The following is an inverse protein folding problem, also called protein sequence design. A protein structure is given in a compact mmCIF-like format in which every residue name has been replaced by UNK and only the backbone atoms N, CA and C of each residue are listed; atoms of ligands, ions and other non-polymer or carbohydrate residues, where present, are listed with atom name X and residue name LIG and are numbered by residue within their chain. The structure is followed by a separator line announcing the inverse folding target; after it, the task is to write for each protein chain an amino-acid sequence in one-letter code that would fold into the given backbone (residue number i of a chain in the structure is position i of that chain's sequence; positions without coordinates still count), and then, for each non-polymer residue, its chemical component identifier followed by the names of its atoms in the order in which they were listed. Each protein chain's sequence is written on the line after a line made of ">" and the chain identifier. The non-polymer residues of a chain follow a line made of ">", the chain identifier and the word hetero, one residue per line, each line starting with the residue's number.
data_IF_348367851094
#
_entry.id   IF_348367851094
#
_cell.length_a   1.000
_cell.length_b   1.000
_cell.length_c   1.000
_cell.angle_alpha   90.00
_cell.angle_beta   90.00
_cell.angle_gamma   90.00
#
_symmetry.space_group_name_H-M   'P 1'
#
loop_
_entity.id
_entity.type
_entity.pdbx_description
1 polymer ?
#
# COMPACT_ATOMS: atom_id res chain seq x y z
N UNK A 1 -27.30 -7.77 -14.02
CA UNK A 1 -26.59 -6.44 -13.88
C UNK A 1 -26.63 -6.23 -12.56
N UNK A 2 -27.97 -5.80 -11.96
CA UNK A 2 -28.71 -5.21 -10.73
C UNK A 2 -28.14 -6.03 -9.39
N UNK A 3 -27.69 -7.08 -9.67
CA UNK A 3 -27.48 -7.88 -8.19
C UNK A 3 -25.74 -7.77 -8.49
N UNK A 4 -25.39 -7.71 -9.29
CA UNK A 4 -23.71 -7.64 -9.70
C UNK A 4 -23.16 -6.32 -8.99
N UNK A 5 -24.52 -5.59 -8.90
CA UNK A 5 -24.28 -3.83 -8.78
C UNK A 5 -24.12 -3.66 -7.14
N UNK A 6 -25.79 -4.32 -6.82
CA UNK A 6 -25.58 -4.42 -4.92
C UNK A 6 -24.66 -5.02 -4.73
N UNK A 7 -23.92 -6.48 -4.95
CA UNK A 7 -22.96 -6.94 -4.27
C UNK A 7 -21.60 -6.10 -4.18
N UNK A 8 -21.21 -4.74 -5.60
CA UNK A 8 -20.38 -4.01 -5.53
C UNK A 8 -20.66 -2.70 -4.54
N UNK A 9 -21.80 -2.38 -4.16
CA UNK A 9 -22.24 -1.56 -3.16
C UNK A 9 -22.19 -1.69 -1.90
N UNK A 10 -21.90 -3.03 -1.58
CA UNK A 10 -22.15 -3.63 -0.59
C UNK A 10 -20.74 -3.99 0.06
N UNK A 11 -19.38 -4.64 -0.69
CA UNK A 11 -18.46 -5.30 -0.51
C UNK A 11 -17.15 -3.69 -1.22
N UNK A 12 -17.50 -3.19 -2.14
CA UNK A 12 -17.08 -1.54 -2.22
C UNK A 12 -16.97 -0.94 -1.39
N UNK A 13 -15.67 0.10 -2.43
CA UNK A 13 -15.01 1.37 -1.33
C UNK A 13 -16.15 2.64 -0.71
N UNK A 14 -15.86 2.77 0.52
CA UNK A 14 -16.55 3.71 0.56
C UNK A 14 -15.79 5.01 0.13
N UNK A 15 -16.47 6.09 -0.26
CA UNK A 15 -16.58 7.61 -1.32
C UNK A 15 -15.63 8.20 -0.33
N UNK A 16 -14.91 9.18 -0.16
CA UNK A 16 -14.12 10.45 0.84
C UNK A 16 -14.87 11.41 -0.08
N UNK A 17 -14.40 11.67 -1.46
CA UNK A 17 -14.36 13.16 -2.24
C UNK A 17 -15.36 12.57 -3.49
N UNK A 18 -15.65 12.95 -4.67
CA UNK A 18 -16.47 12.95 -5.72
C UNK A 18 -15.99 14.28 -6.76
N UNK A 19 -15.41 14.19 -7.95
CA UNK A 19 -15.35 15.30 -8.56
C UNK A 19 -16.18 15.89 -9.22
N UNK A 20 -15.95 17.57 -9.42
CA UNK A 20 -16.75 18.54 -9.95
C UNK A 20 -16.34 18.51 -11.25
N UNK A 21 -15.33 18.03 -11.95
CA UNK A 21 -15.43 18.48 -13.33
C UNK A 21 -13.79 17.91 -14.02
N UNK A 22 -13.69 17.89 -14.85
CA UNK A 22 -11.89 17.30 -14.90
C UNK A 22 -10.70 18.30 -14.37
N UNK A 23 -11.48 19.56 -14.24
CA UNK A 23 -10.46 20.53 -14.00
C UNK A 23 -10.36 21.27 -12.14
N UNK A 24 -11.63 21.06 -12.03
CA UNK A 24 -12.11 21.33 -10.73
C UNK A 24 -11.36 20.55 -9.49
N UNK A 25 -11.24 20.88 -8.28
CA UNK A 25 -10.97 20.03 -7.12
C UNK A 25 -12.23 19.33 -6.53
N UNK A 26 -11.93 18.25 -6.32
CA UNK A 26 -12.98 17.46 -5.31
C UNK A 26 -13.90 18.45 -4.15
N UNK A 27 -15.25 17.25 -4.17
CA UNK A 27 -15.94 17.90 -3.01
C UNK A 27 -16.07 16.35 -2.17
N UNK A 28 -16.15 16.66 -1.02
CA UNK A 28 -16.33 16.10 0.28
C UNK A 28 -17.78 15.09 -0.60
N UNK A 29 -17.41 13.61 -0.45
CA UNK A 29 -18.55 12.55 -0.41
C UNK A 29 -19.88 13.09 0.58
N UNK A 30 -21.15 13.27 0.26
CA UNK A 30 -21.79 13.56 1.00
C UNK A 30 -22.75 11.89 1.88
N UNK A 31 -22.66 11.26 2.12
CA UNK A 31 -23.38 9.76 2.83
C UNK A 31 -24.55 10.50 3.44
N UNK A 32 -25.80 9.54 2.67
CA UNK A 32 -27.21 9.79 3.62
C UNK A 32 -27.50 9.26 4.47
N UNK A 33 -28.47 9.88 5.46
CA UNK A 33 -28.19 9.26 7.04
C UNK A 33 -28.77 7.39 6.93
N UNK A 34 -29.13 7.13 6.40
CA UNK A 34 -29.18 5.74 6.66
C UNK A 34 -27.63 4.70 6.24
N UNK A 35 -26.51 5.16 4.99
CA UNK A 35 -25.41 4.76 4.49
C UNK A 35 -24.37 5.06 5.81
N UNK A 36 -24.67 6.49 6.39
CA UNK A 36 -23.85 6.81 7.67
C UNK A 36 -24.34 6.12 9.00
N UNK A 37 -25.34 5.51 9.23
CA UNK A 37 -25.59 4.81 10.30
C UNK A 37 -25.24 2.89 10.37
N UNK A 38 -25.73 2.94 8.96
CA UNK A 38 -25.27 1.47 8.67
C UNK A 38 -23.36 1.27 8.61
N UNK A 39 -23.01 2.50 8.12
CA UNK A 39 -21.19 2.26 8.12
C UNK A 39 -20.95 2.53 9.13
N UNK A 40 -21.17 2.91 10.52
CA UNK A 40 -21.08 3.04 11.59
C UNK A 40 -21.52 1.66 12.56
N UNK A 41 -22.57 1.10 12.67
CA UNK A 41 -22.76 0.04 12.97
C UNK A 41 -22.14 -1.09 12.59
N UNK A 42 -21.71 -0.91 10.82
CA UNK A 42 -20.75 -2.39 10.58
C UNK A 42 -18.53 -1.69 11.00
N UNK A 43 -18.64 -0.76 11.11
CA UNK A 43 -17.50 -0.12 11.34
C UNK A 43 -17.25 -0.78 13.63
N UNK A 44 -17.95 -0.31 13.98
CA UNK A 44 -18.39 -0.51 15.46
C UNK A 44 -18.26 -2.12 15.46
N UNK A 45 -18.83 -2.57 14.93
CA UNK A 45 -18.78 -4.35 15.04
C UNK A 45 -17.56 -4.99 14.71
N UNK A 46 -16.86 -4.71 13.84
CA UNK A 46 -15.77 -5.00 13.23
C UNK A 46 -14.32 -4.28 13.60
N UNK A 47 -14.49 -3.34 14.42
CA UNK A 47 -13.48 -2.80 15.52
C UNK A 47 -13.85 -3.98 17.04
N UNK A 48 -15.08 -4.33 17.42
CA UNK A 48 -15.37 -5.18 18.36
C UNK A 48 -14.49 -6.30 17.78
N UNK A 49 -14.82 -7.20 16.94
CA UNK A 49 -14.21 -8.42 16.22
C UNK A 49 -12.76 -8.39 16.58
N UNK A 50 -12.42 -7.26 16.00
CA UNK A 50 -10.69 -6.83 16.28
C UNK A 50 -10.12 -6.88 17.12
N UNK A 51 -10.77 -6.23 18.50
CA UNK A 51 -10.29 -6.24 19.86
C UNK A 51 -10.70 -7.70 20.51
N UNK A 52 -11.79 -8.20 20.23
CA UNK A 52 -11.83 -9.54 20.60
C UNK A 52 -10.87 -10.83 20.02
N UNK A 53 -10.26 -10.65 18.88
CA UNK A 53 -9.51 -11.70 18.21
C UNK A 53 -8.00 -11.01 18.23
N UNK A 54 -7.98 -10.26 18.79
CA UNK A 54 -6.74 -9.90 19.77
C UNK A 54 -6.16 -9.82 20.97
N UNK A 55 -7.20 -10.49 21.93
CA UNK A 55 -7.09 -10.28 23.00
C UNK A 55 -7.73 -11.77 23.63
N UNK A 56 -7.84 -12.81 22.10
CA UNK A 56 -7.92 -14.37 22.50
C UNK A 56 -7.78 -14.74 23.99
N UNK A 57 -6.36 -14.56 23.89
CA UNK A 57 -5.58 -15.22 24.99
C UNK A 57 -6.70 -15.01 26.71
N UNK A 58 -6.71 -13.70 26.54
CA UNK A 58 -6.89 -13.15 27.92
C UNK A 58 -8.57 -13.97 28.59
N UNK A 59 -9.25 -13.89 27.36
CA UNK A 59 -10.91 -14.13 27.56
C UNK A 59 -11.14 -15.69 26.95
N UNK A 60 -9.71 -16.36 26.32
CA UNK A 60 -10.17 -18.17 26.56
C UNK A 60 -10.33 -18.47 27.25
N UNK A 61 -9.82 -18.68 28.47
CA UNK A 61 -10.05 -19.48 29.53
C UNK A 61 -11.23 -20.03 29.88
N UNK A 62 -12.11 -18.41 30.26
CA UNK A 62 -13.60 -17.93 30.30
C UNK A 62 -14.12 -18.85 29.35
N UNK A 63 -13.97 -18.60 27.87
CA UNK A 63 -15.09 -19.08 27.24
C UNK A 63 -14.83 -20.89 27.08
N UNK A 64 -14.06 -21.28 27.76
CA UNK A 64 -13.63 -22.67 27.58
C UNK A 64 -14.34 -23.20 29.04
N UNK A 65 -14.40 -22.21 30.17
CA UNK A 65 -15.44 -22.46 31.24
C UNK A 65 -16.66 -22.60 30.92
N UNK A 66 -17.29 -21.98 30.12
CA UNK A 66 -18.81 -21.44 29.53
C UNK A 66 -19.09 -22.39 28.60
N UNK A 67 -18.26 -23.08 27.72
CA UNK A 67 -18.58 -23.69 26.78
C UNK A 67 -18.75 -25.11 27.41
N UNK A 68 -18.91 -25.17 28.96
CA UNK A 68 -19.16 -26.86 29.62
C UNK A 68 -20.49 -26.37 29.86
N UNK A 69 -21.48 -25.34 30.10
CA UNK A 69 -22.38 -25.45 30.34
C UNK A 69 -23.03 -25.28 29.16
N UNK A 70 -23.87 -26.32 28.80
CA UNK A 70 -24.85 -26.05 27.67
C UNK A 70 -25.92 -25.02 27.65
N UNK A 71 -26.98 -24.82 28.37
CA UNK A 71 -27.32 -23.57 28.66
C UNK A 71 -27.11 -22.19 28.39
N UNK A 72 -25.61 -21.81 29.00
CA UNK A 72 -24.51 -20.80 28.17
C UNK A 72 -24.08 -20.56 26.59
N UNK A 73 -24.26 -21.99 26.21
CA UNK A 73 -23.74 -22.21 25.09
C UNK A 73 -24.62 -21.88 23.81
N UNK A 74 -26.43 -22.18 24.16
CA UNK A 74 -27.33 -21.88 23.51
C UNK A 74 -27.71 -20.83 23.72
N UNK A 75 -27.38 -19.43 24.69
CA UNK A 75 -27.17 -18.29 24.83
C UNK A 75 -26.30 -17.50 24.19
N UNK A 76 -25.22 -17.74 23.97
CA UNK A 76 -24.56 -16.90 22.84
C UNK A 76 -24.64 -17.34 21.90
N UNK A 77 -24.86 -18.50 21.14
CA UNK A 77 -25.23 -18.67 19.78
C UNK A 77 -26.16 -18.47 19.23
N UNK A 78 -27.21 -18.30 20.33
CA UNK A 78 -28.55 -17.25 20.11
C UNK A 78 -28.37 -16.07 19.43
N UNK A 79 -27.56 -14.99 20.80
CA UNK A 79 -27.10 -13.59 20.51
C UNK A 79 -25.99 -13.56 19.35
N UNK A 80 -24.83 -14.31 19.47
CA UNK A 80 -24.39 -14.51 17.98
C UNK A 80 -25.03 -14.79 16.84
N UNK A 81 -26.10 -15.35 16.59
CA UNK A 81 -27.04 -15.75 15.54
C UNK A 81 -28.07 -14.45 15.28
N UNK A 82 -28.31 -13.69 16.48
CA UNK A 82 -29.05 -12.27 15.89
C UNK A 82 -28.50 -11.43 15.45
N UNK A 83 -26.63 -11.01 16.36
CA UNK A 83 -26.05 -9.99 15.71
C UNK A 83 -25.15 -10.51 14.26
N UNK A 84 -25.42 -11.76 13.77
CA UNK A 84 -25.01 -12.33 12.60
C UNK A 84 -25.79 -11.41 11.10
N UNK A 85 -27.08 -11.69 11.73
CA UNK A 85 -28.26 -11.61 11.29
C UNK A 85 -28.75 -9.99 11.06
N UNK A 86 -28.32 -9.02 12.26
CA UNK A 86 -28.77 -7.34 12.23
C UNK A 86 -27.22 -7.38 11.37
N UNK A 87 -25.99 -8.07 11.05
CA UNK A 87 -24.65 -7.34 10.43
C UNK A 87 -25.07 -7.51 8.95
N UNK A 88 -25.15 -8.69 8.51
CA UNK A 88 -25.94 -9.22 7.42
C UNK A 88 -26.66 -7.85 6.99
N UNK A 89 -27.68 -7.95 7.67
CA UNK A 89 -28.91 -6.74 7.18
C UNK A 89 -28.35 -5.48 6.96
N UNK A 90 -27.68 -5.21 7.86
CA UNK A 90 -26.76 -3.46 7.76
C UNK A 90 -25.70 -3.88 6.69
N UNK A 91 -25.28 -4.58 6.27
CA UNK A 91 -25.46 -4.25 4.64
C UNK A 91 -25.19 -4.33 3.61
N UNK A 92 -26.51 -5.16 3.64
CA UNK A 92 -27.69 -5.00 2.74
C UNK A 92 -28.10 -3.52 2.39
N UNK A 93 -28.87 -2.76 3.70
CA UNK A 93 -29.22 -1.59 3.72
C UNK A 93 -28.40 -0.65 3.61
N UNK A 94 -26.73 -0.66 3.80
CA UNK A 94 -25.71 -0.31 3.15
C UNK A 94 -25.50 -0.18 1.81
N UNK A 95 -25.19 -0.99 1.34
CA UNK A 95 -25.84 -1.03 -0.41
C UNK A 95 -26.78 -0.78 -0.85
N UNK A 96 -28.00 -0.95 -0.71
CA UNK A 96 -28.60 -0.36 -1.04
C UNK A 96 -28.91 1.13 -0.88
N UNK A 97 -28.53 1.94 0.15
CA UNK A 97 -28.56 3.27 0.49
C UNK A 97 -27.50 4.03 -0.24
N UNK A 98 -26.36 2.98 -0.53
CA UNK A 98 -25.50 3.49 -1.72
C UNK A 98 -25.79 3.88 -3.20
N UNK A 99 -26.67 2.90 -3.30
CA UNK A 99 -26.60 3.08 -5.01
C UNK A 99 -27.92 3.87 -4.94
N UNK A 100 -28.48 4.19 -3.84
CA UNK A 100 -29.51 5.51 -3.86
C UNK A 100 -28.68 6.46 -4.00
N UNK A 101 -27.67 6.82 -3.53
CA UNK A 101 -26.99 7.86 -3.92
C UNK A 101 -26.10 8.36 -5.13
N UNK A 102 -26.96 9.42 -5.83
CA UNK A 102 -26.63 9.34 -7.64
C UNK A 102 -24.93 9.82 -7.71
N UNK A 103 -23.99 9.53 -6.35
CA UNK A 103 -22.88 10.32 -6.84
C UNK A 103 -22.18 8.70 -6.86
N UNK A 104 -22.56 8.09 -5.72
CA UNK A 104 -22.10 6.20 -5.31
C UNK A 104 -22.46 5.71 -6.72
N UNK A 105 -23.78 5.92 -7.20
CA UNK A 105 -24.65 5.21 -8.54
C UNK A 105 -23.58 5.24 -9.87
N UNK A 106 -23.08 6.73 -10.03
CA UNK A 106 -22.22 7.15 -11.51
C UNK A 106 -20.95 6.46 -10.91
N UNK A 107 -20.53 6.50 -9.49
CA UNK A 107 -18.93 5.72 -9.34
C UNK A 107 -18.90 4.17 -9.67
N UNK A 108 -20.03 3.72 -9.60
CA UNK A 108 -20.59 2.22 -9.66
C UNK A 108 -20.44 1.81 -11.25
N UNK A 109 -21.01 2.53 -12.16
CA UNK A 109 -21.58 2.50 -13.21
C UNK A 109 -20.30 3.03 -14.27
N UNK A 110 -18.98 4.03 -13.41
CA UNK A 110 -17.64 4.21 -14.15
C UNK A 110 -16.89 3.09 -13.86
N UNK A 111 -16.87 2.23 -13.09
CA UNK A 111 -16.07 1.44 -12.15
C UNK A 111 -16.33 0.29 -13.53
N UNK A 112 -17.40 -0.48 -13.58
CA UNK A 112 -17.98 -1.43 -14.34
C UNK A 112 -17.80 -1.17 -15.43
N UNK A 113 -17.56 0.04 -16.01
CA UNK A 113 -17.43 0.56 -17.63
C UNK A 113 -15.55 0.62 -17.71
N UNK A 114 -15.08 0.92 -17.08
CA UNK A 114 -13.74 0.93 -16.50
C UNK A 114 -12.89 -0.41 -16.50
N UNK A 115 -13.77 -1.23 -15.96
CA UNK A 115 -13.46 -2.72 -15.83
C UNK A 115 -13.71 -3.46 -17.18
N UNK A 116 -14.72 -3.32 -17.68
CA UNK A 116 -15.07 -3.98 -19.63
C UNK A 116 -14.21 -3.15 -20.59
N UNK A 117 -13.71 -2.14 -19.68
CA UNK A 117 -12.76 -1.46 -21.00
C UNK A 117 -12.06 -0.05 -20.98
N UNK A 118 -11.12 -0.79 -20.47
CA UNK A 118 -9.73 0.47 -19.64
C UNK A 118 -9.13 0.64 -20.87
N UNK A 119 -9.26 2.04 -20.42
CA UNK A 119 -8.67 3.47 -20.88
C UNK A 119 -8.43 4.46 -20.24
N UNK A 120 -7.20 4.86 -20.27
CA UNK A 120 -6.69 6.04 -19.85
C UNK A 120 -7.94 6.98 -19.19
N UNK A 121 -8.37 7.22 -20.24
CA UNK A 121 -9.46 8.29 -19.55
C UNK A 121 -10.34 7.92 -19.02
N UNK A 122 -10.82 6.57 -19.15
CA UNK A 122 -11.71 6.11 -18.07
C UNK A 122 -11.30 6.16 -16.56
N UNK A 123 -9.75 5.74 -16.08
CA UNK A 123 -9.33 4.99 -15.44
C UNK A 123 -9.06 6.39 -14.91
N UNK A 124 -8.58 7.84 -15.89
CA UNK A 124 -8.16 9.37 -14.98
C UNK A 124 -9.81 9.87 -14.23
N UNK A 125 -10.74 9.52 -14.80
CA UNK A 125 -11.84 9.75 -14.45
C UNK A 125 -12.48 9.07 -13.11
N UNK A 126 -12.10 7.58 -13.39
CA UNK A 126 -12.22 6.68 -12.27
C UNK A 126 -11.93 7.47 -10.77
N UNK A 127 -10.15 7.58 -10.86
CA UNK A 127 -9.51 8.14 -9.58
C UNK A 127 -9.71 9.31 -9.24
N UNK A 128 -10.18 10.41 -10.21
CA UNK A 128 -10.65 11.14 -9.79
C UNK A 128 -11.22 11.25 -8.50
N UNK A 129 -12.23 10.41 -8.25
CA UNK A 129 -13.26 9.88 -6.98
C UNK A 129 -12.32 9.56 -5.81
N UNK A 130 -12.31 10.54 -5.20
CA UNK A 130 -11.16 10.04 -3.61
C UNK A 130 -12.14 8.44 -2.85
N UNK A 131 -11.01 7.18 -3.05
CA UNK A 131 -11.49 5.87 -2.37
C UNK A 131 -10.19 4.88 -2.34
N UNK A 132 -10.51 3.87 -1.82
CA UNK A 132 -9.46 3.28 -1.36
C UNK A 132 -9.81 1.68 -1.97
N UNK A 133 -9.40 1.60 -2.85
CA UNK A 133 -9.88 0.07 -3.45
C UNK A 133 -8.97 -0.33 -4.80
N UNK A 134 -9.33 -1.26 -5.22
CA UNK A 134 -8.19 -1.92 -6.47
C UNK A 134 -9.27 -1.55 -7.90
N UNK A 135 -8.57 -1.46 -8.71
CA UNK A 135 -9.30 -0.90 -10.03
C UNK A 135 -8.76 -1.58 -11.34
N UNK A 136 -9.24 -1.20 -12.54
CA UNK A 136 -8.18 -2.56 -13.77
C UNK A 136 -6.84 -1.20 -13.67
N UNK A 137 -5.98 -1.67 -14.17
CA UNK A 137 -4.41 -1.44 -13.78
C UNK A 137 -4.06 -0.81 -15.31
N UNK A 138 -3.22 -0.35 -15.78
CA UNK A 138 -2.11 0.29 -17.00
C UNK A 138 -1.63 -0.38 -17.26
N UNK A 139 -1.12 -0.99 -16.56
CA UNK A 139 0.53 -1.90 -17.00
C UNK A 139 0.26 -3.14 -15.95
N UNK A 140 0.37 -3.90 -16.97
CA UNK A 140 1.08 -5.66 -16.49
C UNK A 140 2.37 -5.96 -16.47
N UNK A 141 3.20 -6.43 -15.83
CA UNK A 141 4.49 -6.86 -15.58
C UNK A 141 4.10 -8.06 -16.73
N UNK A 142 3.54 -9.02 -16.20
CA UNK A 142 3.20 -10.52 -16.94
C UNK A 142 3.01 -10.34 -18.37
N UNK A 143 2.40 -9.00 -18.73
CA UNK A 143 2.82 -9.16 -20.42
C UNK A 143 3.84 -8.55 -21.00
N UNK A 144 4.91 -8.24 -20.29
CA UNK A 144 6.31 -7.87 -20.29
C UNK A 144 6.65 -9.09 -20.84
N UNK A 145 8.08 -8.89 -22.12
CA UNK A 145 8.96 -10.15 -22.18
C UNK A 145 9.91 -10.52 -21.27
N UNK A 146 9.75 -11.52 -20.67
CA UNK A 146 10.83 -12.31 -19.64
C UNK A 146 12.04 -11.65 -19.72
N UNK A 147 13.02 -11.28 -20.78
CA UNK A 147 13.89 -11.13 -21.07
C UNK A 147 14.15 -9.67 -20.53
N UNK A 148 13.12 -8.91 -20.04
CA UNK A 148 12.89 -7.35 -19.58
C UNK A 148 12.78 -7.54 -17.66
N UNK A 149 12.70 -8.44 -17.55
CA UNK A 149 12.42 -8.81 -15.67
C UNK A 149 13.81 -8.80 -15.23
N UNK A 150 14.16 -8.28 -14.45
CA UNK A 150 15.27 -7.78 -13.49
C UNK A 150 15.01 -9.34 -12.59
N UNK A 151 16.35 -10.13 -13.15
CA UNK A 151 17.10 -11.08 -12.34
C UNK A 151 16.66 -11.56 -10.77
N UNK A 152 15.97 -12.30 -10.26
CA UNK A 152 16.29 -12.51 -8.60
C UNK A 152 17.23 -12.60 -8.12
N UNK A 153 18.53 -12.45 -8.56
CA UNK A 153 19.65 -13.23 -8.13
C UNK A 153 19.87 -12.72 -6.94
N UNK A 154 20.31 -13.15 -5.73
CA UNK A 154 20.44 -13.27 -4.34
C UNK A 154 21.60 -12.74 -4.60
N UNK A 155 21.95 -11.42 -4.53
CA UNK A 155 23.29 -10.48 -4.36
C UNK A 155 23.71 -10.06 -3.16
N UNK A 156 23.01 -11.08 -2.19
CA UNK A 156 23.47 -10.63 -0.92
C UNK A 156 23.27 -11.74 -0.22
N UNK A 157 24.10 -11.70 0.75
CA UNK A 157 24.40 -13.73 1.56
C UNK A 157 22.91 -13.70 2.38
N UNK A 158 22.28 -14.75 2.68
CA UNK A 158 21.38 -14.99 3.22
C UNK A 158 21.42 -15.39 4.99
N UNK A 159 21.17 -13.95 5.47
CA UNK A 159 21.73 -14.23 7.07
C UNK A 159 20.49 -15.24 7.73
N UNK A 160 18.86 -16.16 7.15
CA UNK A 160 18.71 -16.42 7.68
C UNK A 160 18.98 -18.03 8.28
N UNK A 161 20.65 -18.28 7.99
CA UNK A 161 21.08 -19.24 8.27
C UNK A 161 21.70 -18.65 9.85
N UNK A 162 21.89 -17.79 10.38
CA UNK A 162 22.46 -17.43 11.80
C UNK A 162 21.57 -17.48 12.64
N UNK A 163 19.83 -18.08 12.42
CA UNK A 163 19.16 -18.03 13.27
C UNK A 163 18.79 -19.31 13.75
N UNK A 164 18.61 -19.63 15.00
CA UNK A 164 18.06 -20.67 16.17
C UNK A 164 16.86 -21.44 14.87
N UNK A 165 17.54 -22.48 14.68
CA UNK A 165 15.96 -23.60 13.77
C UNK A 165 15.41 -23.54 15.50
N UNK A 166 15.64 -23.53 16.48
CA UNK A 166 14.34 -23.58 17.70
C UNK A 166 13.16 -22.62 17.54
N UNK A 167 13.86 -21.73 17.13
CA UNK A 167 13.18 -20.20 17.57
C UNK A 167 12.32 -19.67 15.95
N UNK A 168 12.51 -20.26 15.35
CA UNK A 168 11.81 -20.42 13.86
C UNK A 168 10.04 -20.21 14.02
N UNK A 169 9.67 -21.45 14.79
CA UNK A 169 7.75 -21.20 15.13
C UNK A 169 7.63 -20.01 15.78
N UNK A 170 8.75 -19.67 16.17
CA UNK A 170 8.54 -18.46 17.53
C UNK A 170 8.34 -16.98 16.07
N UNK A 171 9.29 -16.78 15.48
CA UNK A 171 9.84 -15.64 14.17
C UNK A 171 8.38 -15.83 13.65
N UNK A 172 8.17 -17.32 12.88
CA UNK A 172 6.79 -17.12 11.94
C UNK A 172 5.50 -17.09 12.55
N UNK A 173 5.62 -17.28 13.99
CA UNK A 173 4.23 -16.36 14.79
C UNK A 173 4.04 -14.91 14.88
N UNK A 174 5.76 -14.36 15.45
CA UNK A 174 5.51 -12.94 15.23
C UNK A 174 5.69 -12.66 14.45
N UNK A 175 6.08 -12.69 13.03
CA UNK A 175 6.07 -12.04 12.02
C UNK A 175 4.40 -11.76 11.12
N UNK A 176 3.69 -12.71 11.19
CA UNK A 176 2.53 -13.34 10.85
C UNK A 176 1.74 -12.46 11.99
N UNK A 177 1.74 -12.00 12.58
CA UNK A 177 1.21 -10.95 13.77
C UNK A 177 1.38 -9.77 13.99
N UNK A 178 2.67 -9.48 14.31
CA UNK A 178 3.05 -8.03 14.80
C UNK A 178 3.65 -7.96 14.02
N UNK A 179 5.19 -8.81 13.55
CA UNK A 179 6.49 -7.95 13.25
C UNK A 179 6.06 -7.08 12.33
N UNK A 180 5.75 -7.37 10.90
CA UNK A 180 5.14 -6.96 9.72
C UNK A 180 4.34 -5.43 10.08
N UNK A 181 3.55 -5.43 10.45
CA UNK A 181 2.71 -4.32 10.92
C UNK A 181 3.85 -3.15 11.93
N UNK A 182 4.80 -3.75 12.53
CA UNK A 182 5.25 -2.90 13.78
C UNK A 182 6.74 -2.14 12.46
N UNK A 183 7.52 -3.01 11.77
CA UNK A 183 8.01 -2.94 10.94
C UNK A 183 7.49 -1.95 9.93
N UNK A 184 6.56 -1.84 9.26
CA UNK A 184 5.52 -0.87 8.43
C UNK A 184 4.22 -1.05 8.97
N UNK A 185 4.09 0.52 9.77
CA UNK A 185 2.91 0.55 10.42
C UNK A 185 1.68 1.25 9.38
N UNK A 186 2.58 1.78 8.22
CA UNK A 186 1.19 2.14 6.98
C UNK A 186 0.51 0.78 6.57
N UNK A 187 1.00 -0.31 6.47
CA UNK A 187 0.55 -1.32 6.42
C UNK A 187 -0.55 -2.42 6.93
N UNK A 188 -0.91 -1.09 8.20
CA UNK A 188 -2.35 -1.73 8.92
C UNK A 188 -3.17 -0.98 8.40
N UNK A 189 -4.84 -1.69 8.33
CA UNK A 189 -5.90 -0.94 8.56
C UNK A 189 -6.16 0.25 9.59
N UNK A 190 -5.83 0.33 10.15
CA UNK A 190 -5.83 1.46 11.07
C UNK A 190 -4.88 2.71 10.07
N UNK A 191 -3.69 2.73 10.16
CA UNK A 191 -3.00 3.88 9.51
C UNK A 191 -3.86 3.97 8.13
N UNK A 192 -4.28 2.92 7.39
CA UNK A 192 -4.74 3.15 6.36
C UNK A 192 -6.17 3.71 6.24
N UNK A 193 -6.63 3.87 7.27
CA UNK A 193 -8.04 4.55 7.32
C UNK A 193 -8.26 5.88 7.90
N UNK A 194 -7.37 6.30 9.08
CA UNK A 194 -6.91 7.46 9.92
C UNK A 194 -6.36 8.18 8.12
N UNK A 195 -5.09 7.97 7.94
CA UNK A 195 -4.61 8.69 6.39
C UNK A 195 -5.48 9.10 5.50
N UNK A 196 -6.63 8.15 5.19
CA UNK A 196 -7.01 8.07 4.23
C UNK A 196 -8.17 9.81 3.39
N UNK A 197 -8.40 10.35 4.21
CA UNK A 197 -8.72 11.81 4.17
C UNK A 197 -7.54 12.56 3.58
N UNK A 198 -6.68 12.70 3.92
CA UNK A 198 -5.41 13.65 4.18
C UNK A 198 -5.00 13.18 2.83
N UNK A 199 -4.88 11.54 2.50
CA UNK A 199 -4.39 11.22 1.40
C UNK A 199 -5.09 11.59 -0.02
N UNK A 200 -6.14 11.10 0.21
CA UNK A 200 -7.32 11.74 -0.89
C UNK A 200 -7.30 13.35 -1.15
N UNK A 201 -6.68 14.04 -0.40
CA UNK A 201 -6.33 15.81 -0.66
C UNK A 201 -5.47 15.81 -0.84
N UNK A 202 -4.50 15.15 -0.79
CA UNK A 202 -2.96 15.51 -1.59
C UNK A 202 -3.21 15.07 -3.22
N UNK A 203 -3.55 13.51 -3.38
CA UNK A 203 -3.74 13.06 -4.69
C UNK A 203 -4.77 14.33 -5.50
N UNK A 204 -5.55 15.04 -4.47
CA UNK A 204 -6.75 15.97 -5.67
C UNK A 204 -5.95 17.19 -5.76
N UNK A 205 -4.79 17.94 -4.86
CA UNK A 205 -3.93 18.69 -4.61
C UNK A 205 -3.06 18.08 -6.24
N UNK A 206 -2.30 16.91 -6.01
CA UNK A 206 -1.28 16.36 -7.52
C UNK A 206 -2.06 16.78 -8.49
N UNK A 207 -3.63 16.30 -8.72
CA UNK A 207 -3.97 16.22 -9.59
C UNK A 207 -4.13 17.41 -10.55
N UNK A 208 -5.01 18.08 -9.71
CA UNK A 208 -5.50 19.94 -10.55
C UNK A 208 -3.96 20.36 -10.37
N UNK A 209 -3.15 20.61 -9.41
CA UNK A 209 -1.97 21.53 -9.78
C UNK A 209 -0.62 21.07 -10.69
N UNK A 210 -0.67 19.73 -10.81
CA UNK A 210 0.74 19.02 -11.48
C UNK A 210 0.36 18.05 -12.91
N UNK A 211 -0.88 17.80 -13.04
CA UNK A 211 -1.76 16.80 -14.02
C UNK A 211 -1.46 15.96 -13.48
N UNK A 212 -1.26 15.14 -12.22
CA UNK A 212 -0.88 13.89 -11.54
C UNK A 212 -1.81 13.00 -12.21
N UNK A 213 -1.33 11.71 -12.31
CA UNK A 213 -2.47 10.72 -12.59
C UNK A 213 -2.20 9.33 -11.43
N UNK A 214 -3.29 9.14 -11.50
CA UNK A 214 -3.22 8.02 -10.06
C UNK A 214 -3.38 6.31 -10.92
N UNK A 215 -2.46 5.47 -10.60
CA UNK A 215 -2.29 4.44 -12.02
C UNK A 215 -2.26 3.18 -11.26
N UNK A 216 -2.71 2.18 -11.43
CA UNK A 216 -2.49 0.52 -11.28
C UNK A 216 -1.55 -0.20 -12.06
N UNK A 217 -0.44 -0.72 -11.53
CA UNK A 217 -0.08 -1.29 -11.81
C UNK A 217 0.31 -3.01 -11.63
N UNK A 218 0.25 -4.12 -11.90
CA UNK A 218 0.47 -5.24 -11.35
C UNK A 218 1.45 -5.46 -11.76
N UNK A 219 2.13 -6.48 -10.90
CA UNK A 219 3.49 -7.06 -10.06
C UNK A 219 3.75 -8.06 -11.04
N UNK A 220 4.82 -9.43 -11.60
CA UNK A 220 4.69 -10.00 -11.70
C UNK A 220 4.35 -11.23 -11.04
N UNK A 221 3.86 -11.35 -10.19
CA UNK A 221 2.89 -12.24 -9.22
C UNK A 221 1.68 -11.95 -9.48
N UNK A 222 0.93 -10.89 -9.94
CA UNK A 222 -0.41 -10.35 -10.20
C UNK A 222 -1.50 -9.84 -9.19
N UNK A 223 -0.54 -9.01 -8.09
CA UNK A 223 -0.89 -8.58 -7.34
C UNK A 223 -0.80 -6.43 -7.57
N UNK A 224 -1.70 -5.81 -7.25
CA UNK A 224 -1.72 -4.78 -7.58
C UNK A 224 -1.16 -3.68 -6.89
N UNK A 225 -0.44 -2.74 -7.52
CA UNK A 225 0.32 -1.45 -6.51
C UNK A 225 -0.34 -0.50 -6.93
N UNK A 226 -0.83 0.47 -6.19
CA UNK A 226 -0.86 1.63 -6.21
C UNK A 226 0.24 2.77 -6.53
N UNK A 227 0.03 3.20 -7.66
CA UNK A 227 1.25 4.58 -8.07
C UNK A 227 1.15 5.93 -8.55
N UNK A 228 1.03 6.76 -8.43
CA UNK A 228 1.33 8.36 -8.78
C UNK A 228 2.22 8.55 -9.70
N UNK A 229 2.07 9.37 -11.02
CA UNK A 229 3.07 9.64 -12.42
C UNK A 229 2.55 11.41 -12.17
N UNK A 230 3.27 12.20 -11.93
CA UNK A 230 3.46 13.62 -12.77
C UNK A 230 4.41 13.05 -13.85
N UNK A 231 4.06 13.37 -14.82
CA UNK A 231 5.25 13.67 -16.19
C UNK A 231 5.41 14.94 -16.83
N UNK A 232 6.62 15.40 -16.85
CA UNK A 232 6.75 17.24 -17.48
C UNK A 232 7.35 17.01 -18.85
N UNK A 233 7.22 16.19 -19.02
CA UNK A 233 7.91 16.17 -20.38
C UNK A 233 7.58 16.67 -21.58
N UNK A 234 7.99 18.02 -22.37
CA UNK A 234 7.17 18.51 -23.34
C UNK A 234 6.04 19.32 -22.93
N UNK A 235 6.37 20.30 -21.72
CA UNK A 235 5.63 21.32 -21.04
C UNK A 235 6.42 22.69 -21.29
N UNK A 236 8.34 22.47 -21.38
CA UNK A 236 8.57 23.44 -21.83
C UNK A 236 8.82 24.05 -20.54
N UNK A 237 8.79 24.27 -19.34
CA UNK A 237 8.52 24.99 -18.32
C UNK A 237 9.67 24.82 -17.08
N UNK A 238 10.48 23.67 -17.04
CA UNK A 238 12.03 23.49 -16.78
C UNK A 238 12.84 22.24 -17.22
N UNK A 239 14.22 22.82 -17.03
CA UNK A 239 14.69 22.12 -17.61
C UNK A 239 15.55 20.66 -17.17
N UNK A 240 14.82 20.31 -16.38
CA UNK A 240 15.40 18.86 -15.03
C UNK A 240 13.49 17.92 -15.66
N UNK A 241 12.44 18.48 -16.98
CA UNK A 241 11.78 17.52 -17.48
C UNK A 241 11.91 15.94 -17.91
N UNK A 242 12.98 15.89 -18.31
CA UNK A 242 13.55 14.39 -19.01
C UNK A 242 14.31 13.80 -17.63
N UNK A 243 14.54 14.07 -16.95
CA UNK A 243 14.47 13.45 -15.45
C UNK A 243 13.51 13.48 -14.47
N UNK A 244 13.09 11.72 -14.78
CA UNK A 244 11.81 11.09 -13.31
C UNK A 244 13.04 10.65 -12.32
N UNK A 245 11.86 11.34 -11.28
CA UNK A 245 12.56 10.81 -9.58
C UNK A 245 11.19 9.36 -9.17
N UNK A 246 11.47 8.42 -9.18
CA UNK A 246 11.01 7.60 -8.24
C UNK A 246 11.14 7.77 -7.26
N UNK A 247 10.17 7.64 -6.23
CA UNK A 247 10.13 7.90 -5.12
C UNK A 247 9.76 6.88 -4.17
N UNK A 248 10.41 6.22 -3.30
CA UNK A 248 10.48 4.97 -2.49
C UNK A 248 9.65 5.73 -0.96
N UNK A 249 8.94 5.59 -0.43
CA UNK A 249 8.54 6.14 1.37
C UNK A 249 9.11 5.44 1.81
N UNK A 250 8.68 6.19 3.40
CA UNK A 250 9.05 5.37 4.49
C UNK A 250 8.06 4.54 5.25
N UNK A 251 8.02 4.15 6.02
CA UNK A 251 7.32 2.97 6.84
C UNK A 251 5.77 3.15 6.99
N UNK A 252 5.66 4.77 7.57
CA UNK A 252 4.15 4.86 8.10
C UNK A 252 4.10 6.51 6.57
N UNK A 253 5.33 6.09 5.51
CA UNK A 253 4.76 7.29 4.39
C UNK A 253 4.17 6.20 3.55
N UNK A 254 2.74 7.47 2.83
CA UNK A 254 2.44 7.72 1.67
C UNK A 254 2.76 8.46 0.16
N UNK A 255 2.76 7.90 -0.96
CA UNK A 255 3.41 7.99 -1.65
C UNK A 255 2.95 9.80 -2.28
N UNK A 256 1.35 9.42 -1.84
CA UNK A 256 0.97 11.40 -2.62
C UNK A 256 0.74 12.42 -1.12
N UNK A 257 1.52 11.97 -0.28
CA UNK A 257 1.67 12.85 0.98
C UNK A 257 3.62 12.77 0.76
N UNK A 258 3.98 11.89 0.96
CA UNK A 258 5.50 12.09 1.84
C UNK A 258 6.21 13.09 0.44
N UNK A 259 7.78 11.97 0.36
CA UNK A 259 8.73 12.52 -0.21
C UNK A 259 8.11 13.40 -1.86
N UNK A 260 6.97 12.69 -2.58
CA UNK A 260 6.69 13.18 -3.65
C UNK A 260 6.75 14.71 -3.64
N UNK A 261 6.92 15.50 -3.01
CA UNK A 261 6.33 16.81 -2.99
C UNK A 261 7.62 17.76 -3.65
N UNK A 262 9.00 16.77 -2.37
CA UNK A 262 10.74 17.82 -3.26
C UNK A 262 10.58 17.78 -4.31
N UNK A 263 11.05 16.75 -5.05
CA UNK A 263 11.40 16.22 -6.73
C UNK A 263 10.27 17.37 -7.69
N UNK A 264 9.06 17.17 -7.15
CA UNK A 264 7.90 18.07 -8.24
C UNK A 264 8.37 19.73 -8.27
N UNK A 265 8.57 20.30 -6.71
CA UNK A 265 9.22 21.51 -6.21
C UNK A 265 10.35 21.77 -7.21
N UNK A 266 11.25 20.87 -7.64
CA UNK A 266 12.26 21.23 -8.87
C UNK A 266 11.73 20.71 -10.13
N UNK A 267 10.66 20.49 -10.50
CA UNK A 267 10.38 20.68 -12.02
C UNK A 267 10.71 19.43 -12.60
N UNK A 268 11.15 18.57 -11.71
CA UNK A 268 11.08 17.07 -12.30
C UNK A 268 9.88 16.42 -12.82
N UNK A 269 9.94 15.27 -13.34
CA UNK A 269 8.92 14.39 -13.78
C UNK A 269 8.95 13.33 -12.25
N UNK A 270 7.72 12.94 -11.91
CA UNK A 270 7.63 12.15 -10.54
C UNK A 270 7.17 10.78 -11.10
N UNK A 271 7.72 9.56 -9.99
CA UNK A 271 6.99 8.22 -10.16
C UNK A 271 6.90 8.19 -8.41
N UNK A 272 5.88 7.96 -7.95
CA UNK A 272 5.75 7.41 -6.96
C UNK A 272 4.30 6.41 -6.53
N UNK A 273 4.94 5.69 -5.50
CA UNK A 273 4.14 4.11 -4.86
C UNK A 273 3.71 3.82 -3.83
N UNK A 274 3.21 3.12 -3.73
CA UNK A 274 2.56 2.64 -2.38
C UNK A 274 2.95 1.42 -2.05
N UNK A 275 4.17 0.77 -1.04
CA UNK A 275 4.45 -0.21 -0.49
C UNK A 275 3.19 -1.60 -0.81
N UNK A 276 3.15 -2.92 -0.55
CA UNK A 276 1.90 -3.74 -0.34
C UNK A 276 1.59 -3.53 0.61
N UNK A 277 0.28 -3.65 0.69
CA UNK A 277 -0.50 -3.13 1.64
C UNK A 277 -1.07 -1.59 2.36
N UNK A 278 -0.17 -0.89 1.49
CA UNK A 278 -0.59 0.56 1.84
C UNK A 278 -1.46 0.92 0.34
N UNK A 279 -2.43 2.12 1.04
CA UNK A 279 -3.25 2.60 0.37
C UNK A 279 -4.24 1.60 -0.39
N UNK A 280 -4.37 1.09 -1.80
CA UNK A 280 -5.02 0.35 -2.68
C UNK A 280 -4.50 -0.68 -3.29
N UNK A 281 -2.47 -0.71 -2.90
CA UNK A 281 -1.39 -2.10 -2.94
C UNK A 281 -1.84 -3.09 -1.99
N UNK A 282 -1.73 -4.12 -3.03
CA UNK A 282 -2.00 -5.46 -2.76
C UNK A 282 -1.03 -6.48 -1.43
N UNK A 283 -1.67 -7.29 -0.50
CA UNK A 283 -0.23 -7.75 -0.10
C UNK A 283 0.05 -7.13 1.50
N UNK A 284 1.35 -7.89 1.51
CA UNK A 284 2.01 -7.15 3.06
C UNK A 284 3.82 -6.49 2.20
N UNK A 285 4.34 -5.69 2.97
CA UNK A 285 5.21 -5.14 2.54
C UNK A 285 6.74 -6.05 3.05
N UNK A 286 6.32 -7.43 2.61
CA UNK A 286 7.95 -8.42 2.89
C UNK A 286 8.88 -8.29 1.62
N UNK A 287 10.31 -8.50 1.86
CA UNK A 287 11.41 -8.30 1.12
C UNK A 287 11.09 -8.63 -0.76
N UNK A 288 10.45 -9.77 -0.84
CA UNK A 288 9.89 -10.20 -2.04
C UNK A 288 8.96 -9.65 -2.78
N UNK A 289 7.97 -8.83 -2.15
CA UNK A 289 6.78 -8.29 -2.80
C UNK A 289 7.14 -6.54 -2.83
N UNK A 290 8.03 -6.04 -1.77
CA UNK A 290 8.60 -4.62 -2.23
C UNK A 290 9.55 -4.63 -3.18
N UNK A 291 10.52 -5.72 -3.50
CA UNK A 291 11.22 -6.09 -5.07
C UNK A 291 10.17 -5.86 -6.26
N UNK A 292 9.00 -6.57 -6.16
CA UNK A 292 8.01 -7.41 -7.16
C UNK A 292 7.24 -5.82 -7.23
N UNK A 293 6.97 -5.38 -6.70
CA UNK A 293 6.13 -3.73 -6.37
C UNK A 293 7.31 -2.89 -7.42
N UNK A 294 8.35 -2.20 -6.96
CA UNK A 294 9.37 -1.82 -7.57
C UNK A 294 9.95 -1.83 -8.78
N UNK A 295 9.75 -3.22 -9.06
CA UNK A 295 10.39 -3.92 -10.51
C UNK A 295 9.14 -3.51 -11.44
N UNK A 296 7.70 -3.53 -11.16
CA UNK A 296 6.75 -3.01 -11.74
C UNK A 296 6.88 -1.85 -12.09
N UNK A 297 7.29 -0.84 -11.05
CA UNK A 297 7.59 1.01 -11.21
C UNK A 297 8.60 1.04 -12.16
N UNK A 298 9.61 0.34 -12.05
CA UNK A 298 10.56 0.45 -13.12
C UNK A 298 10.56 0.13 -14.53
N UNK A 299 10.06 -0.99 -14.57
CA UNK A 299 9.13 -1.86 -16.14
C UNK A 299 8.00 -0.60 -16.64
N UNK A 300 7.29 -0.03 -15.74
CA UNK A 300 6.13 0.70 -16.33
C UNK A 300 7.15 2.62 -16.13
N UNK A 301 8.45 2.57 -15.77
CA UNK A 301 9.20 3.85 -16.07
C UNK A 301 9.44 3.64 -17.69
N UNK A 302 10.31 2.58 -17.58
CA UNK A 302 11.09 2.34 -18.79
C UNK A 302 10.64 1.67 -20.16
N UNK A 303 9.21 0.92 -19.87
CA UNK A 303 8.63 0.22 -21.18
C UNK A 303 7.64 1.30 -21.29
N UNK A 304 6.81 1.91 -20.73
CA UNK A 304 5.47 1.92 -21.00
C UNK A 304 5.81 3.51 -21.50
N UNK A 305 6.36 4.42 -20.08
CA UNK A 305 6.99 5.62 -20.14
C UNK A 305 8.13 6.14 -20.74
N UNK A 306 8.50 4.88 -21.46
CA UNK A 306 9.92 5.72 -22.05
C UNK A 306 10.90 6.63 -21.37
N UNK A 307 10.92 6.55 -20.33
CA UNK A 307 12.10 6.87 -19.76
C UNK A 307 13.59 6.30 -20.08
N UNK A 308 14.78 6.69 -20.80
CA UNK A 308 16.16 6.41 -20.38
C UNK A 308 16.17 5.77 -18.92
N UNK A 309 16.52 5.17 -18.62
CA UNK A 309 17.44 4.30 -17.56
C UNK A 309 18.47 5.63 -16.95
N UNK A 310 19.24 5.81 -17.70
CA UNK A 310 20.50 6.86 -17.17
C UNK A 310 19.67 8.46 -16.62
N UNK A 311 18.55 8.52 -17.09
CA UNK A 311 17.11 10.13 -16.69
C UNK A 311 16.65 9.63 -15.91
N UNK A 312 16.73 8.49 -15.43
CA UNK A 312 16.14 7.91 -13.75
C UNK A 312 16.75 8.42 -12.71
N UNK A 313 16.29 8.62 -11.61
CA UNK A 313 16.66 9.15 -10.32
C UNK A 313 15.98 8.29 -9.44
N UNK A 314 16.41 7.82 -8.01
CA UNK A 314 15.71 7.10 -7.04
C UNK A 314 15.64 7.58 -6.05
N UNK A 315 14.50 8.02 -5.23
CA UNK A 315 14.85 8.55 -3.97
C UNK A 315 14.24 8.05 -2.87
N UNK A 316 15.02 7.04 -2.14
CA UNK A 316 14.72 6.78 -1.32
C UNK A 316 14.73 7.07 0.26
N UNK A 317 13.49 6.89 0.92
CA UNK A 317 13.92 7.73 2.43
C UNK A 317 13.57 6.72 3.42
N UNK A 318 14.00 6.14 4.63
CA UNK A 318 14.11 6.01 5.62
C UNK A 318 14.18 4.44 5.41
N UNK A 319 12.87 3.21 5.47
CA UNK A 319 12.82 2.28 4.85
C UNK A 319 12.84 1.74 3.12
N UNK A 320 12.33 2.64 2.46
CA UNK A 320 12.56 2.90 1.19
C UNK A 320 13.75 3.33 0.66
N UNK A 321 14.92 3.22 1.24
CA UNK A 321 16.31 3.01 1.08
C UNK A 321 16.38 1.81 0.34
N UNK A 322 15.47 0.96 1.44
CA UNK A 322 16.13 -0.60 0.68
C UNK A 322 15.39 -0.71 -0.77
N UNK A 323 14.22 -0.85 -0.99
CA UNK A 323 13.85 -0.71 -2.40
C UNK A 323 14.47 -0.24 -3.35
N UNK A 324 14.57 1.59 -3.26
CA UNK A 324 15.78 2.23 -4.08
C UNK A 324 16.46 1.40 -4.18
N UNK A 325 18.17 0.96 -3.04
CA UNK A 325 19.21 0.33 -3.36
C UNK A 325 19.07 -1.04 -4.17
N UNK A 326 17.92 -1.52 -4.22
CA UNK A 326 18.17 -2.94 -4.46
C UNK A 326 17.80 -2.34 -6.10
N UNK A 327 16.79 -1.81 -6.60
CA UNK A 327 17.07 -1.45 -7.55
C UNK A 327 18.27 -0.92 -8.73
N UNK A 328 18.57 0.30 -7.80
CA UNK A 328 20.31 0.79 -8.49
C UNK A 328 21.17 -0.57 -8.25
N UNK A 329 21.16 -1.70 -7.66
CA UNK A 329 22.39 -2.40 -7.32
C UNK A 329 21.82 -3.61 -8.62
N UNK A 330 20.35 -3.85 -9.23
CA UNK A 330 20.31 -4.46 -10.09
C UNK A 330 20.07 -4.14 -11.46
N UNK A 331 19.66 -2.57 -11.41
CA UNK A 331 20.26 -1.92 -12.52
C UNK A 331 20.84 -0.72 -12.38
N UNK A 332 22.77 -0.91 -12.88
CA UNK A 332 23.35 0.11 -12.75
C UNK A 332 23.28 1.05 -14.15
N UNK A 333 22.97 1.03 -14.62
CA UNK A 333 22.65 2.06 -15.70
C UNK A 333 21.20 2.97 -15.33
N UNK A 334 20.87 3.18 -14.27
CA UNK A 334 20.37 4.30 -13.15
C UNK A 334 21.23 5.48 -12.89
N UNK A 335 20.96 7.20 -13.01
CA UNK A 335 21.91 7.96 -12.92
C UNK A 335 21.76 8.33 -11.89
N UNK A 336 21.41 8.11 -11.04
CA UNK A 336 21.77 8.50 -9.31
C UNK A 336 20.79 8.06 -8.44
N UNK A 337 21.42 8.02 -7.34
CA UNK A 337 20.29 7.52 -5.88
C UNK A 337 20.46 8.64 -4.82
N UNK A 338 19.52 8.46 -3.96
CA UNK A 338 19.11 9.46 -3.14
C UNK A 338 18.66 8.79 -2.14
N UNK A 339 19.39 9.16 -0.79
CA UNK A 339 19.02 8.40 0.47
C UNK A 339 19.09 9.13 1.34
N UNK A 340 18.09 9.29 2.08
CA UNK A 340 17.63 10.50 3.21
C UNK A 340 16.97 9.80 4.11
N UNK A 341 18.00 10.27 5.68
CA UNK A 341 17.67 9.01 7.00
C UNK A 341 17.37 7.75 6.81
N UNK A 342 18.09 7.10 5.86
CA UNK A 342 18.24 5.05 5.83
C UNK A 342 18.91 4.67 6.95
N UNK A 343 19.23 3.35 6.99
CA UNK A 343 20.02 2.44 7.65
C UNK A 343 20.57 1.62 6.61
N UNK A 344 21.85 1.28 7.68
CA UNK A 344 22.56 0.51 6.66
C UNK A 344 21.80 -1.44 6.69
N UNK A 345 21.11 -1.72 7.86
CA UNK A 345 20.92 -2.92 7.90
C UNK A 345 19.85 -2.69 9.60
N UNK A 346 18.76 -3.49 9.13
CA UNK A 346 17.51 -3.44 10.56
C UNK A 346 18.36 -3.79 11.78
N UNK A 347 18.82 -4.26 12.07
CA UNK A 347 19.70 -5.24 12.94
C UNK A 347 19.54 -4.49 14.33
N UNK A 348 20.40 -2.83 14.52
CA UNK A 348 20.10 -2.24 15.30
C UNK A 348 19.25 -1.76 15.72
N UNK A 349 18.04 -1.32 14.78
CA UNK A 349 16.23 -0.87 15.19
C UNK A 349 15.74 -2.15 15.61
N UNK A 350 16.03 -3.41 15.34
CA UNK A 350 15.42 -4.77 15.95
C UNK A 350 16.09 -4.85 17.46
N UNK A 351 17.42 -4.58 17.69
CA UNK A 351 17.67 -4.97 18.91
C UNK A 351 16.80 -4.31 20.20
N UNK A 352 16.35 -2.49 19.74
CA UNK A 352 15.84 -2.03 20.44
C UNK A 352 14.20 -2.16 20.42
N UNK A 353 13.51 -2.64 19.35
CA UNK A 353 12.11 -2.39 18.91
C UNK A 353 11.38 -3.08 20.03
N UNK A 354 12.29 -4.77 20.82
CA UNK A 354 11.22 -4.99 21.60
C UNK A 354 11.85 -5.41 22.90
N UNK A 355 12.77 -4.83 23.44
CA UNK A 355 13.17 -5.32 24.88
C UNK A 355 13.11 -6.80 25.69
N UNK A 356 12.02 -6.55 25.92
CA UNK A 356 11.23 -7.61 26.74
C UNK A 356 11.06 -9.05 25.80
N UNK A 357 11.26 -9.02 24.76
CA UNK A 357 11.97 -10.07 24.03
C UNK A 357 12.94 -11.10 23.61
N UNK A 358 13.84 -10.34 24.13
CA UNK A 358 15.28 -10.30 23.77
C UNK A 358 16.34 -10.31 22.53
N UNK A 359 17.64 -9.87 22.59
CA UNK A 359 17.70 -9.89 20.84
C UNK A 359 17.56 -10.75 20.01
N UNK A 360 17.82 -11.78 20.64
CA UNK A 360 18.03 -13.26 19.90
C UNK A 360 16.38 -13.58 18.93
N UNK A 361 15.31 -13.12 19.60
CA UNK A 361 14.24 -13.20 19.05
C UNK A 361 13.72 -12.10 18.05
N UNK A 362 14.18 -10.76 18.25
CA UNK A 362 14.36 -9.99 17.71
C UNK A 362 15.02 -9.61 16.46
N UNK A 363 16.35 -9.59 16.39
CA UNK A 363 17.30 -10.24 15.26
C UNK A 363 17.09 -11.28 14.55
N UNK A 364 16.75 -12.21 15.26
CA UNK A 364 16.39 -13.42 14.32
C UNK A 364 14.81 -13.79 13.29
N UNK A 365 14.38 -12.68 13.95
CA UNK A 365 12.95 -12.59 13.28
C UNK A 365 13.33 -11.96 11.62
N UNK A 366 14.31 -10.44 12.35
CA UNK A 366 14.91 -9.70 11.54
C UNK A 366 15.65 -10.67 10.25
N UNK A 367 16.59 -11.27 10.47
CA UNK A 367 17.00 -12.17 9.58
C UNK A 367 16.61 -13.08 8.87
N UNK A 368 15.47 -13.83 9.51
CA UNK A 368 14.50 -14.43 8.69
C UNK A 368 13.59 -14.26 7.84
N UNK A 369 13.20 -13.08 8.14
CA UNK A 369 11.85 -12.36 7.46
C UNK A 369 12.08 -11.11 6.78
N UNK A 370 12.95 -10.33 7.11
CA UNK A 370 13.21 -8.71 6.76
C UNK A 370 14.41 -8.29 6.65
N UNK A 371 15.08 -8.93 5.93
CA UNK A 371 17.14 -8.94 5.83
C UNK A 371 16.76 -7.80 4.58
N UNK A 372 16.81 -6.60 5.05
CA UNK A 372 17.17 -5.60 4.29
C UNK A 372 18.31 -4.91 4.55
N UNK A 373 19.67 -5.81 3.45
CA UNK A 373 20.76 -4.91 3.19
C UNK A 373 20.75 -4.14 2.70
N UNK A 374 21.00 -2.82 3.11
CA UNK A 374 20.97 -1.35 2.62
C UNK A 374 22.50 -1.34 2.00
N UNK A 375 23.42 -1.89 3.05
CA UNK A 375 24.87 -1.10 2.77
C UNK A 375 25.05 -2.50 1.17
N UNK A 376 25.05 -3.65 1.44
CA UNK A 376 25.56 -4.20 0.22
C UNK A 376 25.08 -4.31 -1.38
N UNK A 377 23.57 -3.81 -0.73
CA UNK A 377 23.19 -2.84 -2.37
C UNK A 377 24.21 -1.80 -2.80
N UNK A 378 24.33 -0.86 -2.23
CA UNK A 378 24.46 0.52 -2.26
C UNK A 378 26.40 -0.06 -2.98
N UNK A 379 27.06 -0.79 -2.24
CA UNK A 379 28.31 -1.43 -2.58
C UNK A 379 28.84 -2.07 -3.88
N UNK A 380 27.52 -2.32 -4.85
CA UNK A 380 27.19 -2.62 -6.11
C UNK A 380 26.60 -1.67 -7.00
N UNK A 381 26.06 -0.54 -5.90
CA UNK A 381 25.76 0.53 -7.45
C UNK A 381 26.89 1.36 -7.79
N UNK A 382 27.75 2.11 -9.22
CA UNK A 382 28.59 2.63 -9.14
C UNK A 382 28.41 3.91 -9.50
N UNK A 383 27.28 4.51 -9.88
CA UNK A 383 26.80 5.50 -10.18
C UNK A 383 26.51 6.87 -8.95
N UNK A 384 26.43 8.12 -8.72
CA UNK A 384 26.25 8.70 -7.84
C UNK A 384 25.33 8.76 -6.53
N UNK A 385 25.91 8.42 -5.70
CA UNK A 385 25.32 8.21 -4.48
C UNK A 385 24.98 9.84 -3.13
N UNK A 386 23.95 10.07 -3.46
CA UNK A 386 23.86 11.12 -2.21
C UNK A 386 23.03 10.79 -1.02
N UNK A 387 23.32 10.79 0.15
CA UNK A 387 23.25 10.39 1.45
C UNK A 387 23.03 11.45 2.53
N UNK A 388 22.07 11.88 3.13
CA UNK A 388 22.23 11.94 4.70
C UNK A 388 20.86 10.95 5.45
N UNK A 389 22.49 10.88 6.53
CA UNK A 389 22.33 10.28 7.73
C UNK A 389 22.30 11.09 8.74
N UNK A 390 21.05 11.12 9.29
CA UNK A 390 20.34 12.06 10.62
C UNK A 390 21.00 11.27 11.79
N UNK A 391 21.89 11.36 12.33
CA UNK A 391 22.73 10.86 13.59
C UNK A 391 21.54 11.53 14.52
N UNK A 392 20.89 10.88 15.29
CA UNK A 392 19.75 10.67 16.52
C UNK A 392 19.77 9.50 17.14
#
# INVERSE_FOLDING_TARGET
>A
MMLQRLKFAVTGPSLISVPTGSDGHAVGYLPNTLERTCSFYISTAESCFGLAKWTVLFWFPFALRTARNMTSVIFYAKLFGCFSLAYLLAYVCLGISRLQNPAYARFVDLYFETRKRPSKELINRLTAYGFRYQWPAEFDVQTVSNSLWIPRQNLIPDRSNNTSILLSPIHWVLNRTIGVRMIYPGCTNLFNSWTLEPRMKAWDDLRVKHGGRRLGLITRSGRFVETYSVDHRGRGENSNEDILVICCEGNAGFAEIGIIGAPLQNGYSVLAWNHPGFGSSEGFPYPDQEQEAMEAVLLFATCQLNFQTKNIRLFGWSIGGYTATWAAAHMPQIGGLILDATFDMLDELARNALPFLGESITVGLVHSYFDLNIAAQIARYVCLVVSSKSYT
#
